data_IF_502989955343
#
_entry.id   IF_502989955343
#
_cell.length_a   1.000
_cell.length_b   1.000
_cell.length_c   1.000
_cell.angle_alpha   90.00
_cell.angle_beta   90.00
_cell.angle_gamma   90.00
#
_symmetry.space_group_name_H-M   'P 1'
#
loop_
_entity.id
_entity.type
_entity.pdbx_description
1 polymer ?
#
# COMPACT_ATOMS: atom_id res chain seq x y z
N UNK A 1 22.72 5.44 23.74
CA UNK A 1 22.23 3.99 22.85
C UNK A 1 23.01 4.41 21.41
N UNK A 2 23.72 3.23 21.08
CA UNK A 2 24.64 3.28 20.10
C UNK A 2 23.62 2.60 18.82
N UNK A 3 22.99 2.76 18.30
CA UNK A 3 21.80 2.68 17.01
C UNK A 3 23.21 2.63 15.72
N UNK A 4 23.64 1.47 14.95
CA UNK A 4 24.39 1.31 14.03
C UNK A 4 23.82 2.30 12.67
N UNK A 5 25.15 3.15 11.99
CA UNK A 5 24.93 3.95 11.42
C UNK A 5 24.15 5.22 11.18
N UNK A 6 23.86 5.92 12.66
CA UNK A 6 23.62 7.39 13.27
C UNK A 6 24.86 8.11 14.35
N UNK A 7 24.69 9.21 13.18
CA UNK A 7 26.05 10.18 13.52
C UNK A 7 26.01 10.57 15.47
N UNK A 8 27.45 10.25 16.06
CA UNK A 8 27.50 10.21 17.08
C UNK A 8 27.39 11.03 18.08
N UNK A 9 27.09 12.66 17.09
CA UNK A 9 26.22 14.02 17.93
C UNK A 9 24.85 13.70 18.22
N UNK A 10 24.00 12.92 17.57
CA UNK A 10 22.69 13.17 17.44
C UNK A 10 22.67 12.50 18.75
N UNK A 11 23.02 10.92 18.80
CA UNK A 11 22.49 10.50 20.23
C UNK A 11 22.68 10.85 21.49
N UNK A 12 23.85 11.69 21.26
CA UNK A 12 24.14 12.76 22.88
C UNK A 12 23.24 14.16 22.63
N UNK A 13 23.07 14.23 21.61
CA UNK A 13 21.93 15.51 21.44
C UNK A 13 20.42 14.84 22.12
N UNK A 14 20.14 13.76 21.80
CA UNK A 14 18.92 12.82 22.15
C UNK A 14 18.78 12.61 23.53
N UNK A 15 20.32 12.51 24.36
CA UNK A 15 20.21 11.76 25.84
C UNK A 15 20.21 12.83 26.64
N UNK A 16 20.23 14.54 26.19
CA UNK A 16 20.67 15.71 27.02
C UNK A 16 19.31 16.05 27.06
N UNK A 17 18.42 16.28 25.74
CA UNK A 17 17.27 16.77 26.31
C UNK A 17 16.41 15.72 26.67
N UNK A 18 16.44 14.31 26.75
CA UNK A 18 15.97 13.24 27.72
C UNK A 18 16.17 13.46 29.25
N UNK A 19 17.25 14.00 29.66
CA UNK A 19 16.82 14.23 31.38
C UNK A 19 16.44 15.16 31.14
N UNK A 20 15.84 16.21 30.11
CA UNK A 20 14.58 17.31 30.92
C UNK A 20 12.71 16.91 30.74
N UNK A 21 13.16 15.77 29.59
CA UNK A 21 11.56 15.92 29.16
C UNK A 21 11.59 14.24 29.02
N UNK A 22 11.17 13.17 29.38
CA UNK A 22 10.70 11.73 29.25
C UNK A 22 11.06 12.01 27.33
N UNK A 23 11.75 11.37 27.08
CA UNK A 23 11.92 11.04 25.65
C UNK A 23 12.31 9.42 25.31
N UNK A 24 11.73 8.61 24.50
CA UNK A 24 12.00 6.99 24.07
C UNK A 24 11.74 6.98 22.88
N UNK A 25 12.99 5.81 22.54
CA UNK A 25 13.42 5.77 21.44
C UNK A 25 12.07 4.49 20.99
N UNK A 26 11.53 4.08 19.54
CA UNK A 26 10.16 3.04 19.86
C UNK A 26 9.95 2.31 18.54
N UNK A 27 8.84 1.55 18.25
CA UNK A 27 8.83 0.89 17.36
C UNK A 27 9.65 0.18 16.95
N UNK A 28 9.88 0.27 14.78
CA UNK A 28 10.77 -0.32 13.86
C UNK A 28 12.08 -0.27 14.60
N UNK A 29 12.40 0.44 15.31
CA UNK A 29 13.95 0.69 15.54
C UNK A 29 14.51 0.14 16.41
N UNK A 30 13.71 0.05 17.53
CA UNK A 30 14.16 -0.68 18.91
C UNK A 30 13.92 -2.01 18.68
N UNK A 31 12.49 -2.57 17.77
CA UNK A 31 12.54 -3.80 17.16
C UNK A 31 13.56 -3.97 16.72
N UNK A 32 14.48 -3.28 15.41
CA UNK A 32 15.24 -4.01 14.48
C UNK A 32 17.02 -4.21 15.24
N UNK A 33 16.74 -2.72 15.73
CA UNK A 33 18.33 -3.06 17.23
C UNK A 33 18.18 -4.21 17.77
N UNK A 34 17.32 -4.75 18.25
CA UNK A 34 17.27 -6.07 19.48
C UNK A 34 17.20 -7.66 18.46
N UNK A 35 16.59 -7.63 17.26
CA UNK A 35 16.91 -8.91 16.35
C UNK A 35 18.52 -8.60 15.84
N UNK A 36 19.50 -7.67 15.87
CA UNK A 36 20.33 -7.22 15.35
C UNK A 36 21.10 -7.74 16.59
N UNK A 37 21.09 -7.47 17.80
CA UNK A 37 21.67 -7.47 18.94
C UNK A 37 21.67 -8.58 19.52
N UNK A 38 20.55 -9.35 19.86
CA UNK A 38 20.37 -10.15 20.49
C UNK A 38 19.73 -11.59 19.98
N UNK A 39 19.92 -11.62 18.59
CA UNK A 39 19.18 -13.01 17.97
C UNK A 39 20.06 -12.81 16.68
N UNK A 40 21.13 -12.16 16.53
CA UNK A 40 21.97 -11.85 15.33
C UNK A 40 21.55 -11.91 14.09
N UNK A 41 20.16 -11.46 14.01
CA UNK A 41 19.33 -11.20 12.64
C UNK A 41 20.44 -9.78 11.59
N UNK A 42 20.30 -10.33 10.92
CA UNK A 42 21.53 -9.06 9.72
C UNK A 42 20.72 -7.66 9.76
N UNK A 43 21.96 -6.73 9.92
CA UNK A 43 21.32 -5.22 10.72
C UNK A 43 20.63 -5.03 9.41
N UNK A 44 19.74 -4.38 8.73
CA UNK A 44 18.54 -3.79 8.08
C UNK A 44 18.64 -3.08 7.21
N UNK A 45 19.86 -1.94 8.45
CA UNK A 45 20.15 -0.15 7.88
C UNK A 45 19.22 0.72 8.82
N UNK A 46 19.88 1.97 8.73
CA UNK A 46 19.38 2.92 9.08
C UNK A 46 17.99 2.90 9.53
N UNK A 47 17.03 2.60 10.86
CA UNK A 47 15.67 2.80 10.39
C UNK A 47 15.28 4.13 10.39
N UNK A 48 13.59 4.32 10.54
CA UNK A 48 13.07 5.47 10.38
C UNK A 48 13.03 5.47 12.18
N UNK A 49 13.65 6.93 12.38
CA UNK A 49 13.96 7.26 14.08
C UNK A 49 12.64 7.42 14.53
N UNK A 50 11.48 6.62 15.19
CA UNK A 50 10.31 7.15 15.57
C UNK A 50 10.86 7.17 17.51
N UNK A 51 10.23 8.81 17.69
CA UNK A 51 10.85 8.94 18.81
C UNK A 51 9.45 9.15 19.86
N UNK A 52 9.23 9.00 20.75
CA UNK A 52 7.98 9.11 21.48
C UNK A 52 8.13 10.31 22.78
N UNK A 53 8.09 11.50 23.21
CA UNK A 53 7.81 12.42 23.76
C UNK A 53 6.87 12.53 25.15
N UNK A 54 6.74 12.59 26.09
CA UNK A 54 5.48 12.55 27.30
C UNK A 54 5.45 14.33 27.13
N UNK A 55 4.41 15.10 27.08
CA UNK A 55 4.15 16.26 26.37
C UNK A 55 4.05 16.40 24.98
N UNK A 56 4.27 17.83 24.66
CA UNK A 56 3.92 18.15 23.13
C UNK A 56 5.63 18.09 22.44
N UNK A 57 5.73 17.45 21.31
CA UNK A 57 6.70 16.76 20.61
C UNK A 57 6.92 18.55 19.86
N UNK A 58 6.56 19.86 19.50
CA UNK A 58 6.97 21.31 19.49
C UNK A 58 7.51 21.16 20.13
N UNK A 59 7.58 21.13 21.56
CA UNK A 59 8.40 21.52 22.59
C UNK A 59 9.75 21.37 22.89
N UNK A 60 9.47 20.18 22.58
CA UNK A 60 10.39 18.89 22.34
C UNK A 60 11.76 19.67 20.74
N UNK A 61 11.11 20.09 20.05
CA UNK A 61 11.74 20.17 19.20
C UNK A 61 13.02 21.19 19.20
N UNK A 62 12.28 22.40 20.18
CA UNK A 62 12.59 23.50 20.11
C UNK A 62 13.70 23.23 21.10
N UNK A 63 13.51 22.16 22.21
CA UNK A 63 15.10 21.87 23.08
C UNK A 63 16.28 21.46 22.15
N UNK A 64 15.70 20.57 21.14
CA UNK A 64 16.69 19.49 20.50
C UNK A 64 17.68 20.33 19.71
N UNK A 65 17.16 21.21 19.24
CA UNK A 65 17.85 22.51 18.32
C UNK A 65 18.54 23.12 18.76
N UNK A 66 18.44 23.75 19.85
CA UNK A 66 19.54 24.07 21.31
C UNK A 66 20.78 22.77 21.50
N UNK A 67 20.31 21.88 21.37
CA UNK A 67 21.26 21.14 21.88
C UNK A 67 22.30 20.11 20.55
N UNK A 68 21.85 20.58 19.47
CA UNK A 68 22.65 20.29 18.16
C UNK A 68 23.40 21.44 17.73
N UNK A 69 24.70 21.19 16.89
CA UNK A 69 24.87 22.37 16.32
C UNK A 69 24.17 23.34 15.12
N UNK A 70 24.54 24.13 15.65
CA UNK A 70 23.75 25.30 14.81
C UNK A 70 23.55 25.24 12.95
N UNK A 71 22.55 25.22 12.26
CA UNK A 71 21.98 25.08 11.82
C UNK A 71 22.01 23.05 11.15
N UNK A 72 22.05 22.49 12.17
CA UNK A 72 21.89 21.17 12.03
C UNK A 72 20.29 20.58 11.85
N UNK A 73 19.36 21.08 12.44
CA UNK A 73 18.02 21.33 12.08
C UNK A 73 17.32 21.71 10.77
N UNK A 74 17.30 21.27 9.41
CA UNK A 74 16.58 21.74 8.42
C UNK A 74 15.51 22.52 7.76
N UNK A 75 14.88 21.47 8.63
CA UNK A 75 12.93 21.58 8.12
C UNK A 75 12.66 20.95 9.61
N UNK A 76 11.08 21.38 9.59
CA UNK A 76 10.26 20.68 10.84
C UNK A 76 9.07 20.87 9.78
N UNK A 77 8.58 19.74 10.18
CA UNK A 77 6.94 19.69 9.70
C UNK A 77 6.15 18.99 10.95
N UNK A 78 4.59 19.81 11.30
CA UNK A 78 4.46 19.44 12.17
C UNK A 78 2.94 19.05 11.19
N UNK A 79 2.54 18.08 12.28
CA UNK A 79 1.14 17.37 11.85
C UNK A 79 -0.09 17.63 13.01
N UNK A 80 -0.78 18.44 12.88
CA UNK A 80 -1.55 18.91 14.38
C UNK A 80 -2.22 18.07 14.73
N UNK A 81 -3.28 17.65 13.77
CA UNK A 81 -3.96 16.36 14.36
C UNK A 81 -3.79 15.65 15.14
N UNK A 82 -2.34 15.29 14.98
CA UNK A 82 -1.82 14.06 16.11
C UNK A 82 -0.55 13.93 16.89
N UNK A 83 0.11 15.60 16.96
CA UNK A 83 1.01 16.05 17.49
C UNK A 83 2.34 15.19 17.04
N UNK A 84 2.34 15.10 16.04
CA UNK A 84 3.76 14.76 15.42
C UNK A 84 4.34 15.57 14.73
N UNK A 85 6.03 15.55 14.69
CA UNK A 85 6.40 16.64 14.32
C UNK A 85 8.02 15.61 13.31
N UNK A 86 7.63 15.71 12.01
CA UNK A 86 9.64 15.24 11.66
C UNK A 86 10.35 16.21 11.15
N UNK A 87 11.14 15.74 11.35
CA UNK A 87 12.48 16.28 11.44
C UNK A 87 13.46 16.34 10.41
N UNK A 88 14.03 17.06 10.03
CA UNK A 88 15.07 16.67 8.61
C UNK A 88 16.41 17.61 9.17
N UNK A 89 17.55 17.17 9.71
CA UNK A 89 18.43 16.74 10.06
C UNK A 89 19.30 16.65 9.47
N UNK A 90 20.80 17.43 9.29
CA UNK A 90 22.04 17.16 8.84
C UNK A 90 23.38 17.22 9.78
N UNK A 91 23.85 15.70 10.12
CA UNK A 91 24.75 15.48 11.07
C UNK A 91 25.68 15.35 10.73
N UNK A 92 27.14 15.63 11.06
CA UNK A 92 28.23 15.70 10.62
C UNK A 92 28.44 15.56 8.94
N UNK A 93 27.05 16.08 7.71
CA UNK A 93 27.35 16.15 6.72
C UNK A 93 25.91 14.76 6.06
N UNK A 94 25.61 13.81 7.41
CA UNK A 94 24.83 12.94 7.07
C UNK A 94 23.56 13.55 7.23
N UNK A 95 22.66 13.36 6.36
CA UNK A 95 20.83 13.28 6.14
C UNK A 95 20.32 12.24 7.23
N UNK A 96 19.62 12.67 8.29
CA UNK A 96 18.57 12.19 9.24
C UNK A 96 17.51 12.35 9.29
N UNK A 97 16.25 11.47 9.02
CA UNK A 97 14.96 12.07 9.06
C UNK A 97 14.59 11.36 10.75
N UNK A 98 13.81 12.05 11.77
CA UNK A 98 13.30 12.07 12.92
C UNK A 98 11.64 12.26 12.79
N UNK A 99 10.84 11.20 13.25
CA UNK A 99 9.84 11.29 13.39
C UNK A 99 9.36 11.27 15.32
N UNK A 100 8.70 12.42 15.63
CA UNK A 100 8.80 12.59 16.98
C UNK A 100 7.39 12.91 17.09
N UNK A 101 6.50 11.82 18.34
CA UNK A 101 5.53 11.90 18.15
C UNK A 101 5.62 12.21 19.91
N UNK A 102 4.39 13.19 20.44
CA UNK A 102 4.04 13.25 21.54
C UNK A 102 3.32 12.17 22.23
N UNK A 103 3.65 11.46 23.47
CA UNK A 103 2.97 10.13 23.81
C UNK A 103 1.18 10.14 24.11
N UNK A 104 0.85 9.27 23.43
CA UNK A 104 -1.20 9.66 23.19
C UNK A 104 -1.72 8.27 23.92
N UNK A 105 -2.92 8.62 24.53
CA UNK A 105 -3.40 7.44 24.79
C UNK A 105 -4.84 7.67 23.26
N UNK A 106 -5.12 6.37 22.91
CA UNK A 106 -6.29 6.27 21.57
C UNK A 106 -7.73 5.13 21.84
N UNK A 107 -8.45 6.04 22.26
CA UNK A 107 -9.88 5.50 22.33
C UNK A 107 -11.07 5.07 21.05
N UNK A 108 -11.77 4.48 20.77
CA UNK A 108 -12.41 3.73 19.63
C UNK A 108 -13.65 3.96 19.82
N UNK A 109 -14.87 4.59 19.65
CA UNK A 109 -15.92 4.92 20.28
C UNK A 109 -16.73 3.99 19.00
N UNK A 110 -16.66 4.15 18.22
CA UNK A 110 -17.18 2.64 17.01
C UNK A 110 -15.97 1.92 16.38
N UNK A 111 -16.13 0.66 16.06
CA UNK A 111 -15.30 -0.26 15.00
C UNK A 111 -14.72 0.60 13.84
N UNK A 112 -13.41 0.77 13.50
CA UNK A 112 -13.09 0.82 12.30
C UNK A 112 -12.47 2.26 11.84
N UNK A 113 -13.77 3.18 12.64
CA UNK A 113 -13.50 4.72 12.97
C UNK A 113 -12.09 5.25 13.17
N UNK A 114 -11.85 6.70 13.14
CA UNK A 114 -10.67 7.17 13.34
C UNK A 114 -10.76 7.46 14.89
N UNK A 115 -9.70 7.12 16.02
CA UNK A 115 -9.38 7.46 16.94
C UNK A 115 -9.78 8.41 17.68
N UNK A 116 -10.15 8.85 18.64
CA UNK A 116 -10.25 10.10 19.46
C UNK A 116 -8.83 9.83 20.38
N UNK A 117 -7.91 10.82 20.50
CA UNK A 117 -6.76 10.93 20.37
C UNK A 117 -6.98 12.11 21.93
N UNK A 118 -5.97 11.54 23.20
CA UNK A 118 -5.84 12.56 24.12
C UNK A 118 -3.91 12.49 24.46
N UNK A 119 -3.62 13.17 24.99
CA UNK A 119 -2.11 13.35 25.51
C UNK A 119 -2.50 12.46 26.44
N UNK A 120 -1.26 11.29 26.39
CA UNK A 120 -0.88 10.26 27.75
C UNK A 120 0.74 9.97 28.31
N UNK A 121 0.47 9.12 28.80
CA UNK A 121 1.62 8.55 29.26
C UNK A 121 2.59 7.95 27.74
N UNK A 122 4.01 7.44 28.27
CA UNK A 122 4.13 6.35 27.31
C UNK A 122 3.73 5.34 27.55
N UNK A 123 3.70 4.85 28.53
CA UNK A 123 2.52 3.71 28.63
C UNK A 123 1.33 3.39 27.59
N UNK A 124 0.84 4.61 28.07
CA UNK A 124 -0.88 4.47 26.63
C UNK A 124 0.12 4.62 25.62
N UNK A 125 0.59 4.85 24.87
CA UNK A 125 1.29 5.35 23.98
C UNK A 125 1.56 3.52 23.08
N UNK A 126 2.40 2.97 23.97
CA UNK A 126 3.00 1.98 23.56
C UNK A 126 1.40 0.26 23.79
N UNK A 127 0.79 0.94 24.54
CA UNK A 127 -0.90 0.24 24.71
C UNK A 127 -1.65 -0.03 23.44
N UNK A 128 -1.31 1.51 22.62
CA UNK A 128 -2.62 1.70 21.61
C UNK A 128 -1.98 0.83 20.39
N UNK A 129 -0.64 0.42 20.24
CA UNK A 129 0.45 -0.19 19.45
C UNK A 129 -0.23 -1.46 18.74
N UNK A 130 -0.05 -1.88 17.43
CA UNK A 130 -0.46 -2.78 16.72
C UNK A 130 -0.09 -4.01 16.98
N UNK A 131 1.31 -4.26 17.62
CA UNK A 131 1.62 -5.61 17.69
C UNK A 131 2.93 -5.04 19.06
N UNK A 132 2.64 -6.92 19.66
CA UNK A 132 3.88 -6.78 21.31
C UNK A 132 5.29 -6.44 20.67
N UNK A 133 5.62 -6.79 19.66
CA UNK A 133 6.97 -6.49 18.87
C UNK A 133 7.56 -4.83 18.73
N UNK A 134 6.10 -4.15 18.71
CA UNK A 134 6.66 -3.03 17.87
C UNK A 134 6.51 -1.87 19.23
N UNK A 135 5.60 -2.28 20.21
CA UNK A 135 5.30 -1.73 22.25
C UNK A 135 6.49 -2.22 22.90
N UNK A 136 7.13 -2.17 22.25
CA UNK A 136 8.85 -2.05 23.51
C UNK A 136 9.54 -0.49 23.09
N UNK A 137 9.60 0.02 23.94
CA UNK A 137 10.18 1.16 23.98
C UNK A 137 12.12 1.45 24.61
N UNK A 138 12.74 2.33 24.03
CA UNK A 138 13.79 2.24 24.80
C UNK A 138 14.87 3.80 25.14
N UNK A 139 14.33 4.17 26.47
CA UNK A 139 14.25 5.04 27.42
C UNK A 139 15.57 5.60 27.22
N UNK A 140 15.42 7.30 26.43
CA UNK A 140 17.13 7.49 26.38
C UNK A 140 17.49 8.22 27.52
N UNK A 141 16.96 8.59 27.94
CA UNK A 141 18.13 8.77 29.75
C UNK A 141 18.43 7.99 30.35
N UNK A 142 17.66 6.56 30.80
CA UNK A 142 18.00 5.63 31.60
C UNK A 142 18.53 4.64 30.75
N UNK A 143 18.44 4.41 29.24
CA UNK A 143 19.17 3.48 28.73
C UNK A 143 18.45 2.21 28.86
N UNK A 144 17.19 2.21 29.43
CA UNK A 144 16.31 1.29 29.87
C UNK A 144 15.25 0.43 28.69
N UNK A 145 15.17 -0.70 28.38
CA UNK A 145 14.45 -1.09 27.72
C UNK A 145 12.59 -1.53 28.70
N UNK A 146 11.86 -0.29 28.35
CA UNK A 146 10.63 -0.63 28.65
C UNK A 146 9.55 -1.62 27.76
N UNK A 147 9.11 -2.42 28.25
CA UNK A 147 8.31 -3.69 27.55
C UNK A 147 7.26 -4.29 28.42
N UNK A 148 6.38 -3.70 28.92
CA UNK A 148 4.94 -3.69 29.58
C UNK A 148 4.10 -5.17 28.48
N UNK A 149 4.16 -5.06 27.54
CA UNK A 149 3.50 -5.89 26.38
C UNK A 149 4.39 -7.75 26.23
N UNK A 150 5.73 -7.79 27.15
CA UNK A 150 6.54 -9.16 26.43
C UNK A 150 7.07 -9.12 25.01
N UNK A 151 7.07 -8.11 24.32
CA UNK A 151 7.61 -8.25 23.19
C UNK A 151 9.13 -8.72 22.80
N UNK A 152 9.87 -8.24 23.72
CA UNK A 152 10.92 -9.16 24.25
C UNK A 152 10.96 -10.93 23.18
N UNK A 153 10.03 -11.26 24.32
CA UNK A 153 9.67 -12.77 24.61
C UNK A 153 8.84 -13.30 22.84
N UNK A 154 8.17 -12.27 22.79
CA UNK A 154 7.62 -12.64 21.27
C UNK A 154 9.08 -12.40 19.89
N UNK A 155 9.85 -11.56 20.06
CA UNK A 155 10.65 -11.40 19.40
C UNK A 155 11.94 -12.70 19.03
N UNK A 156 11.88 -13.14 20.24
CA UNK A 156 12.90 -14.57 20.64
C UNK A 156 11.99 -15.79 19.85
N UNK A 157 10.51 -15.87 19.94
CA UNK A 157 9.67 -16.81 18.81
C UNK A 157 9.58 -16.67 18.23
N UNK A 158 9.58 -15.37 17.42
CA UNK A 158 9.69 -14.57 15.83
C UNK A 158 8.13 -15.11 15.52
N UNK A 159 7.12 -14.33 16.79
CA UNK A 159 5.49 -13.86 17.08
C UNK A 159 5.16 -12.81 17.04
N UNK A 160 3.99 -12.46 15.97
CA UNK A 160 3.63 -11.53 15.83
C UNK A 160 2.24 -11.97 16.98
N UNK A 161 1.84 -10.71 18.22
CA UNK A 161 0.98 -11.21 19.47
C UNK A 161 0.51 -9.49 18.96
N UNK A 162 -1.17 -9.71 19.46
CA UNK A 162 -1.61 -8.22 19.41
C UNK A 162 -1.85 -8.08 20.19
N UNK A 163 -2.26 -6.89 20.77
CA UNK A 163 -1.94 -6.27 21.98
C UNK A 163 -3.24 -6.57 23.44
N UNK A 164 -4.32 -6.73 22.43
CA UNK A 164 -5.39 -6.81 23.03
C UNK A 164 -6.75 -7.25 22.51
N UNK A 165 -7.47 -7.88 23.29
CA UNK A 165 -8.79 -8.61 22.52
C UNK A 165 -9.54 -7.75 21.11
N UNK A 166 -9.77 -6.29 21.60
CA UNK A 166 -10.34 -5.51 20.67
C UNK A 166 -9.35 -4.97 19.16
N UNK A 167 -8.23 -5.39 19.29
CA UNK A 167 -7.18 -4.92 18.37
C UNK A 167 -7.81 -4.89 17.03
N UNK A 168 -8.33 -5.69 16.19
CA UNK A 168 -8.74 -5.60 15.00
C UNK A 168 -10.07 -5.26 14.70
N UNK A 169 -11.01 -5.10 16.07
CA UNK A 169 -12.09 -4.46 15.81
C UNK A 169 -12.06 -2.67 15.62
N UNK A 170 -11.32 -2.60 16.24
CA UNK A 170 -10.53 -1.38 16.25
C UNK A 170 -10.22 -0.93 15.25
N UNK A 171 -9.06 -1.53 15.02
CA UNK A 171 -8.31 -1.55 13.31
C UNK A 171 -8.12 -2.69 12.57
N UNK A 172 -8.94 -3.39 11.51
CA UNK A 172 -8.39 -4.14 10.56
C UNK A 172 -7.30 -4.35 9.89
N UNK A 173 -6.97 -2.84 10.15
CA UNK A 173 -5.72 -3.02 9.00
C UNK A 173 -4.41 -3.51 9.44
N UNK A 174 -4.70 -3.73 11.21
CA UNK A 174 -3.83 -4.32 11.70
C UNK A 174 -3.15 -5.74 11.14
N UNK A 175 -4.38 -6.40 10.93
CA UNK A 175 -3.94 -7.63 9.89
C UNK A 175 -3.44 -7.27 8.75
N UNK A 176 -3.26 -6.47 8.30
CA UNK A 176 -2.84 -6.12 6.69
C UNK A 176 -1.04 -5.63 7.33
N UNK A 177 -1.19 -5.02 8.24
CA UNK A 177 0.59 -4.28 8.94
C UNK A 177 0.98 -5.65 9.45
N UNK A 178 0.07 -6.49 9.82
CA UNK A 178 0.90 -8.22 10.38
C UNK A 178 1.20 -9.28 9.22
N UNK A 179 0.75 -8.91 8.48
CA UNK A 179 1.25 -9.59 6.94
C UNK A 179 2.33 -9.19 6.33
N UNK A 180 2.63 -7.74 6.64
CA UNK A 180 3.80 -6.88 5.93
C UNK A 180 4.94 -7.14 6.58
N UNK A 181 4.43 -7.20 7.94
CA UNK A 181 5.59 -7.90 8.91
C UNK A 181 5.94 -9.14 9.00
N UNK A 182 5.49 -10.59 8.70
CA UNK A 182 5.68 -11.49 8.79
C UNK A 182 6.07 -11.55 7.37
N UNK A 183 5.75 -10.90 6.56
CA UNK A 183 6.56 -11.06 5.57
C UNK A 183 8.20 -10.51 5.42
N UNK A 184 8.22 -9.44 5.76
CA UNK A 184 9.75 -8.84 6.31
C UNK A 184 10.44 -9.30 7.23
N UNK A 185 9.81 -9.84 8.35
CA UNK A 185 10.78 -10.85 9.60
C UNK A 185 10.96 -12.19 9.52
N UNK A 186 10.00 -12.66 8.50
CA UNK A 186 9.47 -14.42 8.43
C UNK A 186 8.67 -14.65 9.69
N UNK A 187 8.19 -14.16 10.03
CA UNK A 187 7.47 -14.24 11.86
C UNK A 187 6.06 -14.51 11.72
N UNK A 188 5.52 -15.30 12.15
CA UNK A 188 4.40 -16.10 12.23
C UNK A 188 3.22 -15.63 13.10
N UNK A 189 2.03 -15.77 12.72
CA UNK A 189 0.76 -14.41 14.10
C UNK A 189 1.02 -15.73 14.81
N UNK A 190 0.80 -15.15 15.96
CA UNK A 190 0.69 -15.99 17.66
C UNK A 190 -0.83 -16.76 17.42
N UNK A 191 -1.05 -18.17 17.68
CA UNK A 191 -2.28 -19.11 17.59
C UNK A 191 -3.34 -17.90 17.92
N UNK A 192 -2.83 -17.27 19.34
CA UNK A 192 -4.44 -16.76 20.16
C UNK A 192 -4.60 -15.57 19.30
N UNK A 193 -3.72 -14.52 18.34
CA UNK A 193 -3.61 -13.55 17.68
C UNK A 193 -4.50 -14.10 16.40
N UNK A 194 -4.22 -15.50 15.75
CA UNK A 194 -5.13 -15.78 15.05
C UNK A 194 -6.25 -16.01 14.70
N UNK A 195 -6.44 -17.01 16.11
CA UNK A 195 -8.66 -17.30 16.54
C UNK A 195 -8.48 -15.79 16.60
N UNK A 196 -8.11 -15.02 17.21
CA UNK A 196 -8.94 -13.50 17.21
C UNK A 196 -9.29 -13.06 15.85
N UNK A 197 -8.03 -13.26 14.89
CA UNK A 197 -8.35 -12.90 13.80
C UNK A 197 -9.74 -13.34 13.35
N UNK A 198 -9.87 -14.20 13.07
CA UNK A 198 -10.92 -15.72 12.42
C UNK A 198 -12.29 -15.12 12.75
N UNK A 199 -12.34 -14.98 14.64
CA UNK A 199 -13.51 -14.63 15.44
C UNK A 199 -14.18 -13.20 14.78
N UNK A 200 -12.86 -12.11 14.81
CA UNK A 200 -13.70 -10.92 14.46
C UNK A 200 -13.86 -10.75 13.01
N UNK A 201 -13.44 -11.37 12.15
CA UNK A 201 -13.52 -11.42 10.36
C UNK A 201 -14.86 -12.04 10.60
N UNK A 202 -15.48 -13.32 11.11
CA UNK A 202 -16.53 -13.67 11.48
C UNK A 202 -17.78 -12.84 11.81
N UNK A 203 -17.47 -12.01 13.07
CA UNK A 203 -18.29 -11.64 13.56
C UNK A 203 -18.61 -10.30 12.59
N UNK A 204 -17.37 -9.78 11.76
CA UNK A 204 -17.58 -8.55 11.41
C UNK A 204 -18.06 -7.49 11.97
N UNK A 205 -17.71 -6.87 13.16
CA UNK A 205 -17.65 -6.04 13.86
C UNK A 205 -18.46 -4.40 13.19
N UNK A 206 -17.28 -4.00 12.26
CA UNK A 206 -18.01 -2.45 11.60
C UNK A 206 -19.32 -2.76 10.98
N UNK A 207 -19.78 -1.03 11.03
CA UNK A 207 -21.03 -0.74 11.16
C UNK A 207 -21.51 -0.61 9.82
N UNK A 208 -20.46 -1.24 8.70
CA UNK A 208 -20.95 -0.89 7.13
C UNK A 208 -20.53 -2.28 7.01
N UNK A 209 -21.36 -3.17 5.68
CA UNK A 209 -21.55 -4.25 4.99
C UNK A 209 -21.33 -4.32 3.66
N UNK A 210 -21.39 -5.41 3.25
CA UNK A 210 -21.02 -5.27 1.61
C UNK A 210 -22.42 -5.00 0.65
N UNK A 211 -22.17 -4.25 -0.22
CA UNK A 211 -23.70 -3.65 -0.69
C UNK A 211 -24.28 -2.55 0.12
N UNK A 212 -23.83 -2.04 1.07
CA UNK A 212 -24.05 -0.67 1.37
C UNK A 212 -23.30 0.30 0.70
N UNK A 213 -23.63 1.60 0.70
CA UNK A 213 -22.88 2.66 0.41
C UNK A 213 -21.29 2.69 0.31
N UNK A 214 -20.56 2.83 -0.88
CA UNK A 214 -18.99 2.83 -0.49
C UNK A 214 -18.69 3.72 0.22
N UNK A 215 -19.34 4.88 0.48
CA UNK A 215 -18.41 5.91 0.83
C UNK A 215 -18.50 5.84 2.32
N UNK A 216 -19.65 5.21 2.88
CA UNK A 216 -19.72 5.15 4.25
C UNK A 216 -19.29 4.36 5.08
N UNK A 217 -18.11 3.81 4.53
CA UNK A 217 -17.71 2.41 5.16
C UNK A 217 -16.53 3.20 6.30
N UNK A 218 -16.10 2.95 6.90
CA UNK A 218 -15.61 3.40 8.19
C UNK A 218 -13.91 3.45 7.62
N UNK A 219 -12.90 4.37 7.88
CA UNK A 219 -11.63 4.78 7.15
C UNK A 219 -10.86 3.60 7.38
N UNK A 220 -10.76 2.79 8.36
CA UNK A 220 -10.30 1.10 8.22
C UNK A 220 -10.73 0.10 7.22
N UNK A 221 -11.89 0.25 6.53
CA UNK A 221 -12.40 -0.27 5.69
C UNK A 221 -12.08 0.21 4.26
N UNK A 222 -11.76 1.42 4.51
CA UNK A 222 -11.73 2.54 3.08
C UNK A 222 -9.99 2.85 3.03
N UNK A 223 -9.98 3.93 2.73
CA UNK A 223 -8.66 4.63 2.66
C UNK A 223 -7.05 4.53 3.40
N UNK A 224 -7.57 3.96 5.02
CA UNK A 224 -6.72 3.56 5.64
C UNK A 224 -6.28 2.24 4.92
N UNK A 225 -7.09 1.18 4.99
CA UNK A 225 -7.15 0.00 4.27
C UNK A 225 -6.05 -0.32 3.04
N UNK A 226 -6.38 0.76 1.96
CA UNK A 226 -5.91 0.98 0.47
C UNK A 226 -3.90 1.41 1.34
N UNK A 227 -3.93 2.37 1.93
CA UNK A 227 -2.87 2.70 2.08
C UNK A 227 -1.80 1.35 2.37
N UNK A 228 -2.40 0.56 3.65
CA UNK A 228 -1.46 -0.43 3.84
C UNK A 228 -1.68 -1.78 3.00
N UNK A 229 -2.52 -1.31 1.87
CA UNK A 229 -2.09 -2.20 0.82
C UNK A 229 -1.08 -2.02 0.08
N UNK A 230 -1.32 -0.41 -0.29
CA UNK A 230 -0.36 -0.24 -1.14
C UNK A 230 1.14 -0.38 -0.69
N UNK A 231 1.05 0.31 0.51
CA UNK A 231 2.64 -0.34 1.31
C UNK A 231 2.94 -2.06 1.33
N UNK A 232 1.97 -2.53 1.48
CA UNK A 232 1.83 -4.01 1.17
C UNK A 232 2.69 -4.72 -0.29
N UNK A 233 2.28 -4.27 -1.24
CA UNK A 233 2.02 -4.29 -2.66
C UNK A 233 3.59 -3.17 -3.00
N UNK A 234 4.30 -2.19 -2.79
CA UNK A 234 5.01 -1.51 -3.37
C UNK A 234 6.58 -1.66 -2.34
N UNK A 235 6.60 -1.98 -0.64
CA UNK A 235 7.62 -1.85 0.17
C UNK A 235 7.97 -3.68 0.59
N UNK A 236 7.02 -4.31 0.41
CA UNK A 236 7.60 -5.86 0.72
C UNK A 236 7.66 -6.42 -0.32
N UNK A 237 8.04 -7.81 0.23
CA UNK A 237 8.43 -9.21 -0.93
C UNK A 237 6.36 -9.43 -1.34
N UNK A 238 5.65 -8.58 -1.52
CA UNK A 238 4.47 -8.86 -1.99
C UNK A 238 3.85 -10.07 -2.19
N UNK A 239 4.45 -11.09 -2.29
CA UNK A 239 3.84 -12.31 -3.23
C UNK A 239 3.77 -13.23 -1.91
N UNK A 240 4.71 -13.20 -0.75
CA UNK A 240 4.53 -13.57 0.76
C UNK A 240 3.37 -12.86 1.89
N UNK A 241 3.59 -11.82 1.87
CA UNK A 241 2.97 -10.70 2.18
C UNK A 241 1.40 -11.07 1.85
N UNK A 242 0.84 -10.95 0.95
CA UNK A 242 -0.44 -11.13 0.10
C UNK A 242 -1.07 -12.05 0.32
N UNK A 243 -0.04 -13.80 0.16
CA UNK A 243 -0.10 -15.19 0.75
C UNK A 243 -0.65 -14.97 2.16
N UNK A 244 0.48 -14.69 3.06
CA UNK A 244 0.07 -14.43 4.28
C UNK A 244 -1.34 -13.97 4.54
N UNK A 245 -1.45 -12.88 3.99
CA UNK A 245 -3.10 -11.68 4.39
C UNK A 245 -4.02 -13.19 4.16
N UNK A 246 -3.81 -13.42 2.81
CA UNK A 246 -4.90 -14.54 2.29
C UNK A 246 -5.25 -15.87 3.68
N UNK A 247 -4.40 -16.23 3.43
CA UNK A 247 -4.07 -17.43 4.69
C UNK A 247 -4.90 -16.97 5.87
N UNK A 248 -4.90 -15.81 6.47
CA UNK A 248 -4.89 -14.89 7.82
C UNK A 248 -6.60 -14.75 7.56
N UNK A 249 -7.29 -15.18 6.36
CA UNK A 249 -8.33 -14.32 6.08
C UNK A 249 -8.57 -12.95 5.91
N UNK A 250 -7.43 -12.32 5.53
CA UNK A 250 -7.16 -10.85 5.70
C UNK A 250 -7.84 -10.66 4.17
N UNK A 251 -7.65 -10.82 3.21
CA UNK A 251 -8.76 -10.44 1.82
C UNK A 251 -9.78 -10.08 2.21
N UNK A 252 -10.61 -10.89 2.91
CA UNK A 252 -12.05 -10.72 3.27
C UNK A 252 -12.28 -9.30 3.84
N UNK A 253 -11.28 -8.24 4.15
CA UNK A 253 -11.69 -7.24 4.29
C UNK A 253 -11.83 -6.23 2.95
N UNK A 254 -11.56 -6.96 2.13
CA UNK A 254 -11.52 -5.95 0.65
C UNK A 254 -12.55 -7.02 -0.13
N UNK A 255 -12.95 -7.95 -0.22
CA UNK A 255 -14.58 -8.89 -0.95
C UNK A 255 -13.44 -10.13 -0.55
N UNK A 256 -15.20 -11.11 -0.38
CA UNK A 256 -15.18 -12.67 -0.13
C UNK A 256 -14.26 -13.00 -1.62
N UNK A 257 -14.84 -12.53 -2.74
CA UNK A 257 -14.44 -13.73 -3.93
C UNK A 257 -12.59 -13.51 -3.90
N UNK A 258 -12.18 -12.42 -3.61
CA UNK A 258 -10.65 -12.43 -3.40
C UNK A 258 -9.79 -12.70 -2.29
N UNK A 259 -11.28 -13.01 -1.18
CA UNK A 259 -10.18 -13.97 -0.28
C UNK A 259 -10.35 -15.08 -0.37
N UNK A 260 -11.24 -16.22 -1.42
CA UNK A 260 -10.95 -17.37 -2.01
C UNK A 260 -10.37 -17.09 -3.72
N UNK A 261 -9.75 -16.31 -4.29
CA UNK A 261 -9.69 -16.47 -5.38
C UNK A 261 -7.89 -16.77 -5.41
N UNK A 262 -7.59 -18.01 -6.05
CA UNK A 262 -6.61 -18.57 -6.35
C UNK A 262 -5.44 -18.03 -7.36
N UNK A 263 -5.84 -17.04 -8.05
CA UNK A 263 -5.09 -16.95 -9.26
C UNK A 263 -4.58 -15.45 -9.35
N UNK A 264 -5.09 -14.44 -8.02
CA UNK A 264 -4.76 -13.12 -7.70
C UNK A 264 -3.01 -13.51 -7.88
N UNK A 265 -1.75 -14.67 -7.70
CA UNK A 265 -0.75 -14.12 -7.73
C UNK A 265 -0.07 -13.99 -9.25
N UNK A 266 -0.83 -15.12 -9.90
CA UNK A 266 -0.85 -15.09 -11.70
C UNK A 266 -1.26 -13.75 -11.61
N UNK A 267 -2.40 -12.63 -11.77
CA UNK A 267 -2.62 -11.80 -12.06
C UNK A 267 -1.58 -10.45 -11.83
N UNK A 268 -1.35 -10.72 -10.49
CA UNK A 268 -0.55 -9.49 -10.36
C UNK A 268 0.90 -10.00 -11.06
N UNK A 269 1.48 -10.77 -10.99
CA UNK A 269 2.67 -10.89 -11.64
C UNK A 269 2.50 -10.76 -13.30
N UNK A 270 1.37 -10.92 -14.05
CA UNK A 270 0.87 -9.98 -15.44
C UNK A 270 1.07 -8.49 -14.83
N UNK A 271 0.44 -7.99 -14.08
CA UNK A 271 0.44 -6.89 -13.83
C UNK A 271 1.49 -5.98 -13.60
N UNK A 272 2.34 -6.43 -13.13
CA UNK A 272 3.12 -6.23 -12.84
C UNK A 272 4.67 -6.66 -14.66
N UNK A 273 4.25 -7.09 -14.65
CA UNK A 273 5.16 -7.37 -16.44
C UNK A 273 4.68 -6.20 -17.01
N UNK A 274 3.42 -6.24 -16.85
CA UNK A 274 3.03 -4.74 -18.11
C UNK A 274 3.11 -3.73 -17.60
N UNK A 275 3.30 -3.21 -16.56
CA UNK A 275 3.70 -1.68 -15.75
C UNK A 275 2.38 -1.42 -15.23
N UNK A 276 0.95 -2.42 -15.09
CA UNK A 276 -0.21 -2.16 -14.62
C UNK A 276 0.29 -1.88 -12.94
N UNK A 277 -0.93 -0.77 -12.51
CA UNK A 277 -0.93 -0.48 -11.16
C UNK A 277 -1.27 -1.58 -10.48
N UNK A 278 -0.59 -2.37 -9.46
CA UNK A 278 -0.88 -3.61 -8.47
C UNK A 278 -2.18 -3.53 -7.86
N UNK A 279 -2.61 -2.70 -7.46
CA UNK A 279 -3.47 -2.53 -6.59
C UNK A 279 -4.87 -2.77 -7.62
N UNK A 280 -5.19 -2.28 -8.67
CA UNK A 280 -5.87 -1.88 -9.08
C UNK A 280 -6.17 -2.97 -10.33
N UNK A 281 -5.12 -4.14 -10.23
CA UNK A 281 -4.53 -5.54 -10.82
C UNK A 281 -5.38 -6.08 -9.90
N UNK A 282 -5.24 -6.34 -8.41
CA UNK A 282 -5.98 -6.82 -7.29
C UNK A 282 -7.56 -6.22 -6.92
N UNK A 283 -7.97 -5.48 -7.27
CA UNK A 283 -9.48 -5.03 -7.18
C UNK A 283 -10.38 -5.42 -8.38
N UNK A 284 -9.83 -5.16 -9.68
CA UNK A 284 -10.37 -6.02 -10.52
C UNK A 284 -10.93 -7.34 -10.47
N UNK A 285 -9.84 -8.43 -9.61
CA UNK A 285 -10.56 -9.91 -9.08
C UNK A 285 -12.04 -9.57 -8.47
N UNK A 286 -12.16 -8.38 -7.86
CA UNK A 286 -13.02 -8.78 -6.67
C UNK A 286 -15.12 -8.47 -7.49
N UNK A 287 -15.58 -9.31 -6.61
CA UNK A 287 -16.86 -9.53 -7.61
C UNK A 287 -17.33 -8.18 -8.37
N UNK A 288 -17.76 -6.63 -7.28
CA UNK A 288 -17.50 -5.54 -7.91
C UNK A 288 -16.38 -4.71 -7.61
N UNK A 289 -15.74 -4.38 -9.06
CA UNK A 289 -14.48 -3.78 -8.55
C UNK A 289 -14.46 -2.43 -8.55
N UNK A 290 -15.86 -1.58 -9.26
CA UNK A 290 -15.93 -0.30 -8.72
C UNK A 290 -16.46 -0.09 -7.47
N UNK A 291 -17.43 -0.81 -6.76
CA UNK A 291 -17.53 -0.43 -5.51
C UNK A 291 -16.65 -0.19 -4.54
N UNK A 292 -15.82 -1.69 -5.12
CA UNK A 292 -14.27 -1.94 -3.93
C UNK A 292 -13.42 -0.36 -4.18
N UNK A 293 -13.45 -0.19 -5.69
CA UNK A 293 -12.55 0.81 -5.62
C UNK A 293 -12.51 2.32 -5.37
N UNK A 294 -14.23 2.75 -5.47
CA UNK A 294 -14.97 3.82 -4.61
C UNK A 294 -14.75 3.70 -3.19
N UNK A 295 -15.18 2.60 -2.51
CA UNK A 295 -14.78 2.33 -0.90
C UNK A 295 -13.01 2.25 -0.09
N UNK A 296 -12.28 2.21 -1.68
CA UNK A 296 -10.54 2.25 -1.15
C UNK A 296 -10.62 3.80 -1.64
N UNK A 297 -10.99 4.57 -2.13
CA UNK A 297 -10.81 5.65 -2.67
C UNK A 297 -9.74 5.53 -3.41
N UNK A 298 -9.90 4.64 -4.67
CA UNK A 298 -8.40 4.46 -5.54
C UNK A 298 -8.51 6.00 -6.15
N UNK A 299 -6.70 6.28 -6.73
CA UNK A 299 -6.72 7.31 -7.49
C UNK A 299 -7.62 6.85 -8.62
N UNK A 300 -8.31 8.31 -9.46
CA UNK A 300 -8.75 8.65 -10.40
C UNK A 300 -8.33 7.50 -11.35
N UNK A 301 -6.82 7.53 -11.67
CA UNK A 301 -6.64 6.85 -12.74
C UNK A 301 -7.02 5.24 -13.10
N UNK A 302 -6.39 4.95 -11.66
CA UNK A 302 -7.10 3.07 -11.30
C UNK A 302 -8.36 2.91 -11.56
N UNK A 303 -9.08 4.29 -11.00
CA UNK A 303 -10.17 3.99 -10.47
C UNK A 303 -11.10 3.97 -12.22
N UNK A 304 -10.86 4.82 -13.46
CA UNK A 304 -10.74 5.05 -14.86
C UNK A 304 -10.39 3.81 -15.59
N UNK A 305 -9.32 2.73 -15.54
CA UNK A 305 -8.84 1.58 -15.61
C UNK A 305 -9.96 0.33 -15.63
N UNK A 306 -10.30 0.31 -14.14
CA UNK A 306 -11.38 -0.62 -13.84
C UNK A 306 -12.59 -0.62 -14.72
N UNK A 307 -12.99 1.06 -14.92
CA UNK A 307 -14.31 1.74 -15.55
C UNK A 307 -14.08 1.32 -17.03
N UNK A 308 -12.74 0.97 -17.80
CA UNK A 308 -12.68 0.58 -19.20
C UNK A 308 -12.53 -1.26 -18.99
N UNK A 309 -11.97 -1.54 -18.15
CA UNK A 309 -12.02 -3.30 -18.10
C UNK A 309 -13.75 -3.74 -18.32
N UNK A 310 -14.32 -2.94 -17.58
CA UNK A 310 -15.69 -3.37 -17.57
C UNK A 310 -16.18 -3.34 -18.76
N UNK A 311 -16.42 -1.60 -19.08
CA UNK A 311 -17.16 -1.68 -20.72
C UNK A 311 -16.07 -2.84 -21.41
N UNK A 312 -14.91 -2.98 -21.42
CA UNK A 312 -14.20 -4.02 -22.47
C UNK A 312 -15.06 -5.18 -21.96
N UNK A 313 -15.07 -6.05 -20.95
CA UNK A 313 -16.25 -7.27 -20.78
C UNK A 313 -17.62 -6.77 -21.37
N UNK A 314 -18.15 -5.90 -21.15
CA UNK A 314 -19.86 -5.54 -21.93
C UNK A 314 -19.25 -5.77 -23.44
N UNK A 315 -18.35 -5.40 -24.14
CA UNK A 315 -18.46 -5.61 -24.76
C UNK A 315 -17.84 -6.77 -25.82
N UNK A 316 -17.06 -7.19 -25.20
CA UNK A 316 -16.66 -8.93 -25.72
C UNK A 316 -17.47 -9.74 -25.35
N UNK A 317 -18.31 -9.68 -24.52
CA UNK A 317 -19.86 -10.44 -24.45
C UNK A 317 -20.68 -10.17 -25.38
N UNK A 318 -21.03 -8.85 -25.78
CA UNK A 318 -21.92 -8.82 -27.20
C UNK A 318 -21.20 -9.28 -28.33
N UNK A 319 -19.54 -8.89 -28.41
CA UNK A 319 -19.37 -9.92 -29.45
C UNK A 319 -18.75 -11.14 -29.50
N UNK A 320 -19.43 -12.04 -28.57
CA UNK A 320 -19.72 -13.78 -28.36
C UNK A 320 -21.03 -13.82 -29.58
N UNK A 321 -21.84 -13.07 -29.64
CA UNK A 321 -22.97 -13.18 -30.49
C UNK A 321 -22.53 -12.99 -32.18
N UNK A 322 -21.42 -12.22 -32.39
CA UNK A 322 -20.98 -12.10 -33.77
C UNK A 322 -19.65 -11.47 -33.50
N UNK A 323 -18.62 -12.54 -33.55
CA UNK A 323 -17.54 -12.36 -33.42
C UNK A 323 -16.40 -11.30 -34.46
N UNK A 324 -15.70 -10.33 -34.07
CA UNK A 324 -15.26 -9.42 -34.86
C UNK A 324 -14.29 -10.49 -36.46
N UNK A 325 -14.75 -9.84 -37.54
CA UNK A 325 -13.83 -10.43 -39.00
C UNK A 325 -12.56 -10.38 -38.86
N UNK A 326 -11.52 -10.74 -38.25
CA UNK A 326 -10.48 -11.07 -38.82
C UNK A 326 -9.53 -9.54 -37.97
N UNK A 327 -7.85 -9.31 -38.17
CA UNK A 327 -7.65 -8.16 -37.49
C UNK A 327 -8.05 -6.81 -37.46
N UNK A 328 -8.54 -6.98 -38.36
CA UNK A 328 -9.12 -5.60 -38.41
C UNK A 328 -10.55 -4.97 -37.74
N UNK A 329 -11.13 -6.07 -37.88
CA UNK A 329 -12.83 -6.16 -36.93
C UNK A 329 -12.17 -5.84 -35.42
N UNK A 330 -11.27 -6.92 -34.85
CA UNK A 330 -10.71 -6.45 -33.48
C UNK A 330 -9.74 -5.18 -32.95
N UNK A 331 -9.58 -4.77 -34.36
CA UNK A 331 -9.49 -3.21 -34.34
C UNK A 331 -9.89 -2.79 -33.76
N UNK A 332 -10.92 -2.46 -34.60
CA UNK A 332 -12.18 -1.64 -34.52
C UNK A 332 -13.10 -1.92 -32.92
N UNK A 333 -12.75 -3.01 -32.69
CA UNK A 333 -13.22 -3.56 -31.56
C UNK A 333 -12.94 -2.63 -30.15
N UNK A 334 -11.33 -2.69 -30.31
CA UNK A 334 -10.50 -2.06 -29.43
C UNK A 334 -10.14 -1.18 -29.26
N UNK A 335 -10.19 -0.30 -30.22
CA UNK A 335 -10.02 0.91 -30.58
C UNK A 335 -10.97 2.02 -30.18
N UNK A 336 -11.87 1.74 -29.91
CA UNK A 336 -12.79 2.60 -29.66
C UNK A 336 -12.55 3.60 -29.03
N UNK A 337 -13.28 4.82 -28.75
CA UNK A 337 -12.83 5.88 -28.28
C UNK A 337 -13.33 5.27 -26.78
N UNK A 338 -12.69 5.66 -25.57
CA UNK A 338 -12.69 5.07 -23.83
C UNK A 338 -11.84 4.30 -23.71
N UNK A 339 -11.22 2.80 -24.58
CA UNK A 339 -10.60 2.22 -23.98
C UNK A 339 -9.37 2.38 -24.10
N UNK A 340 -8.40 1.88 -23.47
CA UNK A 340 -6.86 2.05 -23.23
C UNK A 340 -6.04 0.32 -23.17
N UNK A 341 -4.99 0.42 -23.66
CA UNK A 341 -4.13 -0.39 -24.03
C UNK A 341 -3.95 -1.35 -22.77
N UNK A 342 -3.93 -0.47 -21.49
CA UNK A 342 -3.75 -1.12 -20.10
C UNK A 342 -4.90 -2.00 -19.86
N UNK A 343 -6.29 -1.47 -20.44
CA UNK A 343 -7.30 -2.15 -19.68
C UNK A 343 -7.83 -3.52 -20.77
N UNK A 344 -6.74 -3.66 -21.92
CA UNK A 344 -6.83 -5.14 -22.29
C UNK A 344 -5.91 -5.71 -21.51
N UNK A 345 -4.75 -5.47 -21.18
CA UNK A 345 -3.61 -5.69 -20.56
C UNK A 345 -4.13 -6.33 -19.22
N UNK A 346 -5.05 -5.73 -18.29
CA UNK A 346 -5.58 -6.25 -17.61
C UNK A 346 -6.64 -7.23 -17.41
N UNK A 347 -7.39 -7.22 -18.65
CA UNK A 347 -8.39 -8.50 -19.14
C UNK A 347 -7.61 -9.62 -19.23
N UNK A 348 -6.22 -9.55 -20.22
CA UNK A 348 -5.48 -10.56 -20.10
C UNK A 348 -5.11 -11.00 -18.96
N UNK A 349 -4.21 -10.24 -18.20
CA UNK A 349 -3.90 -10.40 -16.45
C UNK A 349 -4.88 -11.25 -15.78
N UNK A 350 -6.02 -10.86 -16.02
CA UNK A 350 -7.52 -11.48 -15.55
C UNK A 350 -7.40 -13.04 -15.86
N UNK A 351 -6.72 -13.43 -16.86
CA UNK A 351 -7.20 -14.83 -18.02
C UNK A 351 -8.59 -14.79 -18.85
N UNK A 352 -9.05 -13.74 -18.80
CA UNK A 352 -10.54 -13.41 -19.20
C UNK A 352 -10.22 -13.43 -21.08
N UNK A 353 -11.41 -13.20 -21.40
CA UNK A 353 -11.51 -13.10 -22.87
C UNK A 353 -10.91 -13.96 -23.82
N UNK A 354 -11.04 -13.73 -25.04
CA UNK A 354 -10.04 -14.54 -26.37
C UNK A 354 -8.64 -14.28 -26.72
N UNK A 355 -7.67 -15.19 -25.60
CA UNK A 355 -6.32 -14.56 -25.37
C UNK A 355 -5.66 -14.42 -26.68
N UNK A 356 -5.96 -15.02 -27.54
CA UNK A 356 -4.96 -14.71 -28.80
C UNK A 356 -5.19 -13.70 -29.95
N UNK A 357 -6.61 -13.00 -29.54
CA UNK A 357 -7.12 -11.61 -30.55
C UNK A 357 -6.41 -10.66 -29.56
N UNK A 358 -6.67 -10.83 -28.24
CA UNK A 358 -6.12 -9.63 -27.54
C UNK A 358 -4.41 -9.46 -27.35
N UNK A 359 -4.05 -10.48 -27.27
CA UNK A 359 -2.94 -10.44 -27.46
C UNK A 359 -1.91 -9.88 -28.29
N UNK A 360 -2.45 -10.20 -29.62
CA UNK A 360 -2.07 -9.65 -31.19
C UNK A 360 -2.07 -8.65 -30.99
N UNK A 361 -3.45 -7.99 -30.75
CA UNK A 361 -3.36 -6.61 -30.25
C UNK A 361 -2.82 -5.72 -29.83
N UNK A 362 -2.77 -6.00 -28.75
CA UNK A 362 -1.83 -5.36 -27.53
C UNK A 362 -0.27 -5.57 -28.23
N UNK A 363 0.40 -6.22 -28.69
CA UNK A 363 1.60 -6.88 -29.05
C UNK A 363 1.58 -6.34 -30.31
N UNK A 364 1.25 -6.36 -31.64
CA UNK A 364 1.12 -6.45 -32.82
C UNK A 364 0.61 -5.21 -33.44
N UNK A 365 -0.77 -5.61 -33.54
CA UNK A 365 -2.23 -5.05 -34.44
C UNK A 365 -1.95 -3.42 -34.05
N UNK A 366 -2.28 -2.82 -33.19
CA UNK A 366 -2.19 -1.78 -32.70
C UNK A 366 -1.18 -0.78 -32.90
N UNK A 367 0.00 -1.32 -33.17
CA UNK A 367 1.21 -0.73 -33.76
C UNK A 367 1.18 -0.78 -35.28
N UNK A 368 0.57 -1.40 -35.90
CA UNK A 368 0.38 -1.27 -37.24
C UNK A 368 0.04 -0.01 -37.76
N UNK A 369 0.73 0.52 -38.61
CA UNK A 369 0.78 1.71 -39.06
C UNK A 369 -0.14 2.09 -40.47
N UNK A 370 -0.79 2.82 -41.12
CA UNK A 370 -0.96 2.60 -42.61
C UNK A 370 0.62 2.44 -43.77
N UNK A 371 0.28 1.92 -44.63
CA UNK A 371 1.22 1.51 -45.26
C UNK A 371 2.09 2.87 -46.25
N UNK A 372 1.15 4.26 -46.15
CA UNK A 372 1.55 5.27 -46.39
C UNK A 372 0.99 6.55 -45.23
N UNK A 373 2.42 7.34 -45.02
CA UNK A 373 1.89 8.26 -43.79
C UNK A 373 1.37 9.89 -44.70
N UNK A 374 0.57 10.04 -43.62
CA UNK A 374 -0.16 11.16 -43.65
C UNK A 374 0.51 12.12 -44.68
N UNK A 375 1.75 12.44 -44.30
CA UNK A 375 2.84 13.42 -45.26
C UNK A 375 2.99 13.14 -46.50
N UNK A 376 2.71 11.59 -47.02
CA UNK A 376 3.17 11.48 -48.59
C UNK A 376 2.01 11.01 -48.79
N UNK A 377 0.32 11.16 -48.35
CA UNK A 377 -0.34 11.19 -49.13
C UNK A 377 -0.69 12.94 -49.70
N UNK A 378 -0.48 13.82 -48.20
CA UNK A 378 -0.39 15.40 -48.44
C UNK A 378 0.75 15.65 -50.07
N UNK A 379 1.61 15.13 -50.01
CA UNK A 379 2.68 15.33 -50.76
C UNK A 379 2.28 14.55 -52.36
N UNK A 380 0.70 13.53 -51.89
CA UNK A 380 0.09 13.42 -53.11
C UNK A 380 -0.61 13.80 -54.02
N UNK A 381 -1.28 15.17 -53.01
CA UNK A 381 -2.25 15.97 -53.78
C UNK A 381 -3.73 15.97 -52.81
N UNK A 382 -3.52 14.77 -51.57
CA UNK A 382 -4.55 14.78 -50.78
C UNK A 382 -4.72 16.22 -49.45
N UNK A 383 -5.77 16.56 -49.57
CA UNK A 383 -6.04 18.03 -48.78
C UNK A 383 -6.36 17.32 -46.93
N UNK A 384 -5.86 17.96 -45.74
CA UNK A 384 -5.92 17.77 -44.85
C UNK A 384 -7.87 17.54 -44.63
N UNK A 385 -7.93 16.66 -43.89
CA UNK A 385 -9.22 16.66 -43.13
C UNK A 385 -9.90 15.10 -43.47
N UNK A 386 -11.65 14.77 -42.75
CA UNK A 386 -11.87 13.83 -43.14
C UNK A 386 -11.50 12.48 -44.09
N UNK A 387 -11.70 12.87 -45.18
CA UNK A 387 -11.31 12.38 -46.33
C UNK A 387 -9.62 11.71 -46.52
N UNK A 388 -9.01 12.64 -45.94
CA UNK A 388 -7.69 12.15 -45.31
C UNK A 388 -7.64 10.59 -44.40
N UNK A 389 -8.06 11.03 -43.40
CA UNK A 389 -8.48 10.13 -42.37
C UNK A 389 -8.72 9.26 -42.65
N UNK A 390 -9.70 9.12 -43.50
CA UNK A 390 -10.68 8.22 -44.05
C UNK A 390 -9.60 7.06 -44.92
N UNK A 391 -8.94 7.45 -45.33
CA UNK A 391 -7.75 6.96 -46.45
C UNK A 391 -6.72 6.23 -45.34
N UNK A 392 -6.48 7.15 -44.53
CA UNK A 392 -5.47 6.54 -43.68
C UNK A 392 -5.50 5.05 -42.86
N UNK A 393 -7.05 4.86 -42.81
CA UNK A 393 -7.71 4.08 -42.01
C UNK A 393 -7.82 2.63 -42.74
N UNK A 394 -8.24 3.54 -44.22
CA UNK A 394 -8.37 2.43 -45.49
C UNK A 394 -6.94 1.56 -45.43
N UNK A 395 -6.23 2.13 -46.26
CA UNK A 395 -4.52 1.56 -45.86
C UNK A 395 -4.19 0.76 -44.80
N UNK A 396 -4.52 1.26 -43.50
CA UNK A 396 -4.11 0.48 -42.32
C UNK A 396 -4.80 -1.06 -42.69
N UNK A 397 -6.59 -0.74 -42.65
CA UNK A 397 -7.17 -2.24 -42.43
C UNK A 397 -6.88 -3.15 -44.06
N UNK A 398 -6.28 -2.49 -44.71
CA UNK A 398 -5.89 -3.43 -45.69
C UNK A 398 -4.93 -4.18 -45.33
N UNK A 399 -3.36 -3.53 -44.89
CA UNK A 399 -2.40 -4.32 -43.64
C UNK A 399 -2.67 -5.36 -42.95
N UNK A 400 -3.89 -4.90 -41.70
CA UNK A 400 -4.48 -5.65 -41.27
C UNK A 400 -5.22 -6.59 -41.52
N UNK A 401 -5.87 -6.69 -42.62
CA UNK A 401 -6.63 -7.90 -43.73
C UNK A 401 -5.31 -9.16 -43.64
N UNK A 402 -4.01 -8.50 -43.93
CA UNK A 402 -2.92 -9.53 -44.19
C UNK A 402 -2.81 -10.65 -42.98
N UNK A 403 -2.80 -9.85 -41.87
CA UNK A 403 -2.68 -10.10 -40.35
C UNK A 403 -3.43 -11.84 -40.15
N UNK A 404 -2.82 -12.62 -39.75
CA UNK A 404 -3.38 -13.86 -39.12
C UNK A 404 -4.28 -13.29 -37.61
N UNK A 405 -5.63 -13.90 -37.69
CA UNK A 405 -6.06 -13.98 -36.20
C UNK A 405 -5.71 -15.29 -35.19
#
# INVERSE_FOLDING_TARGET
>A
VDVPGIPAPLPAALQAVAREQRLALVGGAVRDLLLHRLHNDPWRGVPDLDLVVEGRASDFVGRLERALAPGALRAAQEHGAYGTVELELVIEGQPVLLDVASARAETYPQPGENPVVSLGALADDLARRDFSINAIALDLASGELLDPHGGQGDLQRRQLRLLHAGSLRDDPTRLVRGARYAARLGFGLEPESAAQACATLAAWPWPWRFGDPPGQAPPALGTRLRMELELLLEREPWRVALATLQRWGGLALLDRQLQDDPHWRRRLCWAQRWGLPPLAALVAGAADPLALAERLQLPHRQHRLLVQLLELRSRLARAEACPPAGAAGWCELLETPGLCAEAVALMLALGEGPRRPLLRWLLRWRLLRPARSADQLLAAGWRPGPALGAELRRLRSIRLAAERV
#
